data_IF_586924288106
#
_entry.id   IF_586924288106
#
_cell.length_a   1.000
_cell.length_b   1.000
_cell.length_c   1.000
_cell.angle_alpha   90.00
_cell.angle_beta   90.00
_cell.angle_gamma   90.00
#
_symmetry.space_group_name_H-M   'P 1'
#
loop_
_entity.id
_entity.type
_entity.pdbx_description
1 polymer ?
#
# COMPACT_ATOMS: atom_id res chain seq x y z
N UNK A 1 9.57 -2.03 -1.20
CA UNK A 1 8.64 -0.71 -1.31
C UNK A 1 8.31 -1.32 -2.70
N UNK A 2 7.26 -0.07 -3.19
CA UNK A 2 6.67 0.03 -4.37
C UNK A 2 6.01 1.35 -4.29
N UNK A 3 6.24 2.04 -5.66
CA UNK A 3 5.94 3.10 -6.13
C UNK A 3 5.14 3.34 -7.46
N UNK A 4 3.88 3.82 -7.51
CA UNK A 4 3.29 4.33 -8.67
C UNK A 4 2.41 5.65 -8.55
N UNK A 5 1.76 6.11 -10.00
CA UNK A 5 1.09 6.85 -10.31
C UNK A 5 -0.45 6.76 -10.72
N UNK A 6 -1.51 7.40 -10.08
CA UNK A 6 -2.63 7.17 -10.63
C UNK A 6 -2.66 8.32 -11.37
N UNK A 7 -4.01 8.04 -12.54
CA UNK A 7 -4.72 9.00 -13.04
C UNK A 7 -5.04 9.85 -12.20
N UNK A 8 -5.02 11.27 -12.55
CA UNK A 8 -5.72 12.21 -11.37
C UNK A 8 -7.28 12.07 -11.06
N UNK A 9 -7.81 11.65 -11.62
CA UNK A 9 -9.54 11.54 -11.87
C UNK A 9 -9.63 10.41 -10.96
N UNK A 10 -8.70 9.31 -11.02
CA UNK A 10 -8.80 8.12 -9.63
C UNK A 10 -7.50 8.14 -8.68
N UNK A 11 -7.03 9.41 -8.64
CA UNK A 11 -6.41 9.55 -7.33
C UNK A 11 -7.46 9.32 -5.18
N UNK A 12 -8.14 10.16 -5.61
CA UNK A 12 -9.31 9.68 -4.18
C UNK A 12 -9.65 8.23 -4.36
N UNK A 13 -10.16 7.86 -5.12
CA UNK A 13 -10.72 6.52 -4.93
C UNK A 13 -9.58 5.57 -5.10
N UNK A 14 -8.54 5.73 -4.99
CA UNK A 14 -7.36 4.66 -4.80
C UNK A 14 -6.51 5.12 -3.57
N UNK A 15 -6.84 6.71 -3.09
CA UNK A 15 -6.75 6.36 -1.87
C UNK A 15 -7.87 5.64 -0.54
N UNK A 16 -9.17 6.08 -1.11
CA UNK A 16 -9.78 5.11 -0.12
C UNK A 16 -9.96 3.94 -0.71
N UNK A 17 -9.66 3.21 -1.24
CA UNK A 17 -9.10 1.93 -1.15
C UNK A 17 -7.64 1.45 -0.32
N UNK A 18 -6.92 2.13 -0.51
CA UNK A 18 -5.89 1.76 0.35
C UNK A 18 -6.43 2.27 1.84
N UNK A 19 -7.29 3.23 2.34
CA UNK A 19 -7.87 3.20 3.62
C UNK A 19 -8.32 2.23 3.88
N UNK A 20 -9.23 1.71 3.25
CA UNK A 20 -10.04 0.28 4.05
C UNK A 20 -8.92 -0.52 3.94
N UNK A 21 -7.84 -1.02 3.28
CA UNK A 21 -7.16 -2.06 3.64
C UNK A 21 -6.10 -1.58 4.88
N UNK A 22 -5.98 -0.44 5.89
CA UNK A 22 -5.60 -0.36 6.00
C UNK A 22 -7.05 -0.52 7.22
N UNK A 23 -8.12 -0.03 7.34
CA UNK A 23 -9.38 -0.39 8.33
C UNK A 23 -9.19 -1.88 8.67
N UNK A 24 -8.78 -2.71 7.16
CA UNK A 24 -8.85 -4.55 7.40
C UNK A 24 -7.80 -4.79 8.72
N UNK A 25 -6.82 -4.96 7.91
CA UNK A 25 -5.28 -4.37 9.19
C UNK A 25 -5.61 -4.09 10.62
N UNK A 26 -6.10 -3.27 10.67
CA UNK A 26 -5.95 -2.54 12.32
C UNK A 26 -7.75 -3.35 12.90
N UNK A 27 -8.44 -4.19 12.28
CA UNK A 27 -9.51 -4.90 12.36
C UNK A 27 -8.90 -6.51 12.79
N UNK A 28 -8.04 -6.91 11.87
CA UNK A 28 -7.57 -8.40 12.08
C UNK A 28 -6.44 -8.58 13.02
N UNK A 29 -5.83 -6.99 13.08
CA UNK A 29 -4.40 -7.04 13.88
C UNK A 29 -3.14 -8.07 13.35
N UNK A 30 -3.22 -8.68 12.03
CA UNK A 30 -2.54 -9.72 11.83
C UNK A 30 -0.71 -9.26 12.23
N UNK A 31 -0.10 -10.56 12.53
CA UNK A 31 1.33 -10.50 13.21
C UNK A 31 2.25 -10.18 11.80
N UNK A 32 3.47 -10.48 12.18
CA UNK A 32 4.57 -10.20 11.12
C UNK A 32 4.24 -9.23 9.99
N UNK A 33 3.73 -8.29 10.13
CA UNK A 33 3.43 -7.41 9.02
C UNK A 33 3.63 -5.88 9.79
N UNK A 34 4.40 -5.27 8.97
CA UNK A 34 4.99 -3.52 9.38
C UNK A 34 4.51 -2.72 8.25
N UNK A 35 3.46 -1.90 7.77
CA UNK A 35 2.92 -1.56 6.52
C UNK A 35 2.48 -0.22 6.32
N UNK A 36 3.18 0.84 5.68
CA UNK A 36 3.04 2.39 5.75
C UNK A 36 2.79 2.64 3.65
N UNK A 37 1.81 3.67 3.73
CA UNK A 37 1.34 3.70 2.45
C UNK A 37 1.35 5.78 2.79
N UNK A 38 1.78 6.14 1.53
CA UNK A 38 1.89 7.36 1.37
C UNK A 38 1.49 7.80 0.08
N UNK A 39 0.80 9.19 0.14
CA UNK A 39 0.59 10.08 -1.08
C UNK A 39 1.37 10.91 -1.25
N UNK A 40 2.17 11.19 -2.19
CA UNK A 40 3.44 12.58 -1.98
C UNK A 40 2.99 13.68 -2.60
N UNK A 41 3.08 14.88 -2.38
CA UNK A 41 3.17 16.38 -2.92
C UNK A 41 2.49 16.35 -4.15
N UNK A 42 2.58 15.77 -5.30
CA UNK A 42 2.37 15.35 -6.14
C UNK A 42 0.66 15.67 -6.78
N UNK A 43 0.24 14.49 -5.68
CA UNK A 43 -1.04 14.21 -5.52
C UNK A 43 -1.32 13.44 -5.83
N UNK A 44 -0.40 12.54 -6.85
CA UNK A 44 -0.90 11.29 -7.74
C UNK A 44 0.11 10.28 -7.46
N UNK A 45 1.24 10.04 -6.93
CA UNK A 45 2.14 9.71 -6.64
C UNK A 45 1.78 9.04 -5.68
N UNK A 46 1.84 7.24 -5.43
CA UNK A 46 1.84 7.09 -3.90
C UNK A 46 3.16 6.36 -4.20
N UNK A 47 3.36 5.99 -2.62
CA UNK A 47 4.61 4.73 -2.25
C UNK A 47 4.18 4.05 -1.03
N UNK A 48 4.47 2.92 -1.23
CA UNK A 48 4.04 1.80 0.15
C UNK A 48 5.35 1.44 0.72
N UNK A 49 5.84 1.52 1.51
CA UNK A 49 6.63 0.07 2.25
C UNK A 49 6.50 -0.92 3.04
N UNK A 50 6.36 -2.26 2.49
CA UNK A 50 6.09 -3.22 3.90
C UNK A 50 6.96 -3.80 4.49
N UNK A 51 7.38 -4.08 5.40
CA UNK A 51 8.60 -5.08 6.32
C UNK A 51 7.54 -6.01 6.66
N UNK A 52 8.07 -7.66 6.02
CA UNK A 52 7.23 -8.77 6.15
C UNK A 52 7.78 -9.98 6.90
N UNK A 53 7.70 -10.71 7.82
CA UNK A 53 8.34 -11.82 8.21
C UNK A 53 7.87 -12.96 7.12
N UNK A 54 8.86 -13.95 7.16
CA UNK A 54 8.70 -14.95 6.53
C UNK A 54 7.37 -15.85 6.15
N UNK A 55 6.47 -15.37 5.44
CA UNK A 55 4.96 -16.33 5.46
C UNK A 55 3.93 -14.91 5.56
N UNK A 56 4.23 -14.31 6.03
CA UNK A 56 3.06 -12.47 6.22
C UNK A 56 2.65 -12.34 4.71
N UNK A 57 1.58 -11.89 4.89
CA UNK A 57 1.05 -11.49 3.22
C UNK A 57 -0.05 -10.85 3.85
N UNK A 58 -0.36 -9.63 2.97
CA UNK A 58 -1.47 -8.85 2.51
C UNK A 58 -2.49 -9.19 1.66
N UNK A 59 -2.05 -11.05 1.02
CA UNK A 59 -3.11 -11.39 -0.02
C UNK A 59 -4.19 -11.91 1.05
N UNK A 60 -3.99 -11.97 1.88
CA UNK A 60 -5.10 -12.71 2.51
C UNK A 60 -6.79 -11.30 2.94
N UNK A 61 -6.10 -10.23 2.66
CA UNK A 61 -7.08 -9.04 2.68
C UNK A 61 -7.85 -8.98 2.09
N UNK A 62 -9.66 -9.22 2.46
CA UNK A 62 -10.67 -8.19 1.50
C UNK A 62 -10.60 -7.77 0.64
N UNK A 63 -10.05 -6.21 1.67
CA UNK A 63 -9.62 -5.17 0.81
C UNK A 63 -8.56 -5.10 0.19
N UNK A 64 -7.59 -5.95 0.70
CA UNK A 64 -6.15 -5.78 -0.30
C UNK A 64 -6.74 -6.17 -1.57
N UNK A 65 -7.26 -7.15 -1.89
CA UNK A 65 -7.55 -8.14 -3.22
C UNK A 65 -8.85 -6.79 -4.17
N UNK A 66 -9.14 -6.48 -3.08
CA UNK A 66 -10.34 -4.74 -4.01
C UNK A 66 -9.34 -3.99 -4.58
N UNK A 67 -8.34 -3.88 -3.80
CA UNK A 67 -7.50 -2.77 -4.03
C UNK A 67 -6.77 -2.92 -5.10
N UNK A 68 -6.50 -4.31 -5.45
CA UNK A 68 -5.71 -4.49 -6.46
C UNK A 68 -6.63 -4.65 -8.18
N UNK A 69 -7.68 -4.89 -8.07
CA UNK A 69 -8.85 -5.01 -8.84
C UNK A 69 -9.29 -3.47 -9.76
N UNK A 70 -8.88 -3.97 -11.09
CA UNK A 70 -8.95 -2.67 -11.90
C UNK A 70 -7.93 -1.75 -11.46
N UNK A 71 -6.79 -2.44 -11.04
CA UNK A 71 -5.28 -1.42 -11.11
C UNK A 71 -5.15 -0.46 -12.32
N UNK A 72 -4.53 -1.48 -13.57
CA UNK A 72 -4.53 -0.65 -14.50
C UNK A 72 -5.18 0.11 -15.63
N UNK A 73 -6.87 0.24 -14.91
CA UNK A 73 -7.19 1.10 -15.54
C UNK A 73 -7.61 2.54 -14.65
N UNK A 74 -7.06 2.00 -13.39
CA UNK A 74 -6.75 3.59 -12.32
C UNK A 74 -5.33 4.23 -12.59
N UNK A 75 -4.71 3.33 -12.80
CA UNK A 75 -3.06 3.80 -12.64
C UNK A 75 -2.53 4.20 -13.75
N UNK A 76 -1.82 5.27 -13.96
CA UNK A 76 -1.34 6.72 -14.88
C UNK A 76 -0.09 5.58 -15.82
N UNK A 77 0.58 4.55 -14.79
CA UNK A 77 1.74 3.34 -15.47
C UNK A 77 1.52 1.88 -14.73
N UNK A 78 2.71 1.12 -14.93
CA UNK A 78 2.97 0.16 -14.01
C UNK A 78 3.77 0.58 -12.92
N UNK A 79 2.93 -0.69 -11.96
CA UNK A 79 4.21 -0.39 -10.36
C UNK A 79 5.98 -0.26 -10.27
N UNK A 80 6.45 0.50 -10.09
CA UNK A 80 7.68 0.26 -9.84
C UNK A 80 8.27 -0.46 -8.30
N UNK A 81 8.35 -2.17 -8.69
CA UNK A 81 8.63 -2.84 -7.24
C UNK A 81 10.40 -2.21 -7.18
N UNK A 82 10.43 -2.47 -6.14
CA UNK A 82 12.19 -2.18 -5.49
C UNK A 82 12.40 -3.18 -4.02
N UNK A 83 13.46 -4.06 -3.90
CA UNK A 83 14.42 -4.24 -2.89
C UNK A 83 14.57 -3.75 -2.14
N UNK A 84 14.47 -3.67 -0.52
CA UNK A 84 14.98 -2.48 0.08
C UNK A 84 15.89 -3.18 1.55
N UNK A 85 17.04 -2.82 2.10
CA UNK A 85 17.15 -2.98 3.48
C UNK A 85 16.58 -2.29 4.45
N UNK A 86 16.37 -2.87 5.78
CA UNK A 86 15.97 -1.53 6.65
C UNK A 86 17.36 -1.34 7.36
N UNK A 87 17.30 -0.11 7.50
CA UNK A 87 18.76 0.08 8.13
C UNK A 87 18.28 0.69 9.59
N UNK A 88 17.39 1.30 9.28
CA UNK A 88 16.50 1.72 11.10
C UNK A 88 14.69 2.35 10.92
N UNK A 89 14.38 2.27 12.09
CA UNK A 89 12.94 2.47 12.13
C UNK A 89 12.63 3.18 13.26
N UNK A 90 12.03 4.24 13.01
CA UNK A 90 10.98 5.02 14.18
C UNK A 90 10.25 5.82 14.63
N UNK A 91 9.38 6.05 15.46
CA UNK A 91 8.20 6.21 15.27
C UNK A 91 7.07 5.68 13.98
N UNK A 92 7.33 4.64 13.38
CA UNK A 92 6.72 3.49 12.80
C UNK A 92 5.92 2.65 13.71
N UNK A 93 5.41 2.79 14.63
CA UNK A 93 4.81 1.71 15.49
C UNK A 93 3.05 1.76 15.00
N UNK A 94 2.52 0.66 15.12
CA UNK A 94 1.18 0.48 14.92
C UNK A 94 0.26 1.27 15.92
#
# INVERSE_FOLDING_TARGET
MVRYEMRPETTDENKALVEAVFAELADKAPTGISYASFRLADGVTFVHVGITEDGASLADLDAFTEFQKAFGERAAGAPTASGAELVGVYGFNP
#
